data_IF_991181476012
#
_entry.id   IF_991181476012
#
_cell.length_a   1.000
_cell.length_b   1.000
_cell.length_c   1.000
_cell.angle_alpha   90.00
_cell.angle_beta   90.00
_cell.angle_gamma   90.00
#
_symmetry.space_group_name_H-M   'P 1'
#
loop_
_entity.id
_entity.type
_entity.pdbx_description
1 polymer ?
#
# COMPACT_ATOMS: atom_id res chain seq x y z
N UNK A 1 -18.69 9.28 2.32
CA UNK A 1 -17.94 8.88 3.70
C UNK A 1 -16.48 9.22 3.39
N UNK A 2 -15.87 9.86 3.21
CA UNK A 2 -14.63 10.36 2.49
C UNK A 2 -13.46 10.28 4.25
N UNK A 3 -13.43 8.48 4.47
CA UNK A 3 -12.67 8.47 5.38
C UNK A 3 -11.60 7.47 5.51
N UNK A 4 -10.94 7.08 4.03
CA UNK A 4 -10.14 6.25 3.72
C UNK A 4 -8.43 6.49 3.30
N UNK A 5 -7.72 6.00 3.66
CA UNK A 5 -6.12 6.45 3.76
C UNK A 5 -5.55 4.84 3.06
N UNK A 6 -5.66 5.19 1.99
CA UNK A 6 -4.63 4.15 1.16
C UNK A 6 -2.54 4.30 1.36
N UNK A 7 -1.89 3.61 2.05
CA UNK A 7 -0.18 3.55 1.80
C UNK A 7 -0.13 2.58 0.91
N UNK A 8 0.89 3.11 -0.67
CA UNK A 8 1.41 1.94 -1.52
C UNK A 8 2.75 2.25 -1.00
N UNK A 9 3.22 0.83 -0.87
CA UNK A 9 4.44 0.56 -0.78
C UNK A 9 4.98 -0.52 -1.07
N UNK A 10 6.57 -0.82 -1.26
CA UNK A 10 7.22 -2.19 -1.76
C UNK A 10 6.90 -3.25 -0.50
N UNK A 11 6.47 -4.55 -0.71
CA UNK A 11 6.54 -5.72 0.03
C UNK A 11 8.02 -6.59 0.07
N UNK A 12 8.44 -6.49 1.07
CA UNK A 12 9.81 -7.70 0.70
C UNK A 12 9.38 -8.62 2.21
N UNK A 13 9.77 -9.85 1.44
CA UNK A 13 9.14 -11.16 2.21
C UNK A 13 8.66 -12.45 1.14
N UNK A 14 8.01 -13.16 1.81
CA UNK A 14 7.18 -14.42 0.80
C UNK A 14 6.20 -13.85 0.34
N UNK A 15 6.10 -14.12 -0.87
CA UNK A 15 5.24 -14.10 -2.17
C UNK A 15 5.72 -13.94 -3.44
N UNK A 16 5.03 -13.81 -4.38
CA UNK A 16 5.19 -13.50 -5.97
C UNK A 16 5.32 -12.40 -6.28
N UNK A 17 6.59 -12.28 -6.71
CA UNK A 17 7.27 -10.54 -7.96
C UNK A 17 6.14 -10.15 -8.00
N UNK A 18 5.62 -9.30 -7.63
CA UNK A 18 4.30 -8.39 -8.05
C UNK A 18 2.87 -8.90 -7.32
N UNK A 19 2.89 -9.53 -6.80
CA UNK A 19 1.83 -10.15 -6.33
C UNK A 19 0.94 -8.20 -5.30
N UNK A 20 -0.04 -8.38 -5.71
CA UNK A 20 -0.78 -6.80 -5.16
C UNK A 20 -1.07 -7.64 -3.41
N UNK A 21 -0.95 -7.37 -2.25
CA UNK A 21 -1.65 -7.60 -1.13
C UNK A 21 -2.47 -5.95 -0.56
N UNK A 22 -3.82 -6.32 -0.51
CA UNK A 22 -4.42 -5.45 0.69
C UNK A 22 -4.72 -5.60 2.14
N UNK A 23 -3.65 -5.07 2.71
CA UNK A 23 -4.07 -5.41 4.68
C UNK A 23 -4.32 -3.62 5.34
N UNK A 24 -5.09 -4.39 5.98
CA UNK A 24 -5.25 -2.78 7.40
C UNK A 24 -3.95 -2.87 8.02
N UNK A 25 -3.56 -1.97 8.33
CA UNK A 25 -1.90 -1.33 8.96
C UNK A 25 -2.34 -2.11 10.78
N UNK A 26 -3.26 -2.58 11.35
CA UNK A 26 -3.38 -3.37 12.27
C UNK A 26 -2.81 -4.75 12.10
N UNK A 27 -3.27 -5.34 11.14
CA UNK A 27 -2.46 -6.93 10.59
C UNK A 27 -1.31 -6.89 9.92
N UNK A 28 -0.31 -5.98 10.15
CA UNK A 28 1.19 -5.89 9.09
C UNK A 28 1.78 -6.63 10.68
N UNK A 29 1.88 -6.73 11.74
CA UNK A 29 2.81 -7.34 12.67
C UNK A 29 2.60 -8.80 12.60
N UNK A 30 1.52 -9.54 11.88
CA UNK A 30 1.18 -10.72 11.42
C UNK A 30 1.87 -11.31 10.62
N UNK A 31 1.90 -10.29 9.36
CA UNK A 31 2.48 -11.11 8.06
C UNK A 31 4.02 -10.85 7.50
N UNK A 32 4.98 -10.38 8.29
CA UNK A 32 6.02 -10.29 7.76
C UNK A 32 6.92 -8.81 7.09
N UNK A 33 5.61 -8.36 7.38
CA UNK A 33 6.08 -7.59 6.06
C UNK A 33 7.03 -6.06 7.17
N UNK A 34 8.33 -6.56 7.11
CA UNK A 34 9.55 -5.62 7.80
C UNK A 34 10.03 -4.72 6.36
N UNK A 35 9.48 -3.32 6.94
CA UNK A 35 10.59 -1.83 6.53
C UNK A 35 9.97 -1.02 6.94
N UNK A 36 10.38 -0.05 8.04
CA UNK A 36 9.42 0.72 9.18
C UNK A 36 8.29 0.48 9.71
N UNK A 37 8.43 -0.85 10.40
CA UNK A 37 7.57 -0.97 10.90
C UNK A 37 6.67 -0.13 12.31
N UNK A 38 7.75 0.33 12.48
CA UNK A 38 7.38 1.69 13.43
C UNK A 38 6.60 2.74 13.07
N UNK A 39 7.32 3.40 12.42
CA UNK A 39 6.41 4.38 11.55
C UNK A 39 5.41 4.32 11.16
N UNK A 40 5.00 3.32 10.41
CA UNK A 40 3.70 2.93 10.14
C UNK A 40 2.97 2.64 10.85
N UNK A 41 2.86 2.10 12.37
CA UNK A 41 2.01 2.31 13.72
C UNK A 41 1.80 3.33 13.68
N UNK A 42 2.81 4.71 14.12
CA UNK A 42 2.55 5.75 14.66
C UNK A 42 2.04 6.60 13.18
N UNK A 43 1.37 5.92 12.09
CA UNK A 43 1.11 6.88 10.89
C UNK A 43 -0.45 6.31 11.16
N UNK A 44 -0.04 4.47 11.59
CA UNK A 44 -2.12 3.91 11.74
C UNK A 44 -2.60 4.97 12.90
N UNK A 45 -1.94 4.69 14.25
CA UNK A 45 -2.60 6.01 15.19
C UNK A 45 -2.78 6.99 14.80
N UNK A 46 -1.67 7.70 14.33
CA UNK A 46 -2.65 9.69 14.32
C UNK A 46 -3.51 9.14 13.42
N UNK A 47 -3.83 8.94 12.04
CA UNK A 47 -4.88 8.49 11.21
C UNK A 47 -6.44 7.75 11.96
N UNK A 48 -6.16 7.31 12.64
CA UNK A 48 -7.41 6.32 13.28
C UNK A 48 -7.57 7.52 14.97
N UNK A 49 -6.88 8.10 15.36
CA UNK A 49 -7.66 9.13 15.94
C UNK A 49 -8.60 10.25 15.45
N UNK A 50 -7.99 10.35 14.04
CA UNK A 50 -8.56 11.48 13.33
C UNK A 50 -10.06 10.96 12.52
N UNK A 51 -10.49 9.30 12.84
CA UNK A 51 -11.63 8.91 12.53
C UNK A 51 -11.12 8.50 11.07
N UNK A 52 -10.12 8.17 11.13
CA UNK A 52 -10.02 7.45 9.28
C UNK A 52 -9.58 6.05 9.63
N UNK A 53 -9.77 5.55 8.37
CA UNK A 53 -9.69 4.00 8.23
C UNK A 53 -8.85 3.58 7.63
N UNK A 54 -7.23 3.16 7.65
CA UNK A 54 -5.60 3.27 7.05
C UNK A 54 -5.51 1.55 6.21
N UNK A 55 -5.36 1.61 5.38
CA UNK A 55 -5.02 0.35 4.26
C UNK A 55 -3.33 0.61 4.03
N UNK A 56 -2.87 -0.63 3.73
CA UNK A 56 -1.38 -0.73 2.73
C UNK A 56 -1.92 -1.89 2.00
N UNK A 57 -1.79 -0.85 0.56
CA UNK A 57 -1.35 -1.83 -0.89
C UNK A 57 -0.06 -1.98 -1.20
N UNK A 58 -0.11 -3.18 -0.91
CA UNK A 58 1.54 -3.32 -1.38
C UNK A 58 1.81 -4.60 -2.21
N UNK A 59 3.16 -4.06 -2.99
CA UNK A 59 3.40 -4.97 -3.98
C UNK A 59 4.67 -5.77 -3.80
N UNK A 60 4.86 -6.91 -3.46
CA UNK A 60 5.54 -7.86 -3.70
C UNK A 60 7.36 -7.65 -4.40
N UNK A 61 8.07 -7.17 -3.92
CA UNK A 61 9.24 -7.00 -4.63
C UNK A 61 9.84 -8.23 -5.09
N UNK A 62 11.11 -8.57 -6.05
CA UNK A 62 12.19 -9.07 -6.15
C UNK A 62 12.85 -8.93 -5.60
N UNK A 63 13.45 -7.74 -5.70
CA UNK A 63 14.55 -7.03 -4.84
C UNK A 63 14.65 -5.15 -4.18
N UNK A 64 15.31 -5.49 -3.19
CA UNK A 64 14.95 -3.94 -2.61
C UNK A 64 16.15 -3.54 -2.03
N UNK A 65 17.28 -4.07 -2.50
CA UNK A 65 18.46 -3.52 -2.07
C UNK A 65 18.78 -1.90 -3.34
N UNK A 66 19.76 -1.08 -2.04
CA UNK A 66 19.81 0.08 -3.20
C UNK A 66 20.81 0.33 -4.39
N UNK A 67 19.72 0.54 -5.43
CA UNK A 67 19.95 0.73 -7.06
C UNK A 67 19.58 -0.25 -8.00
N UNK A 68 18.45 -0.89 -6.91
CA UNK A 68 17.93 -2.02 -8.43
C UNK A 68 17.09 -1.42 -8.36
N UNK A 69 16.70 -2.25 -10.13
CA UNK A 69 15.81 -1.34 -10.86
C UNK A 69 14.33 -2.11 -10.74
N UNK A 70 13.35 -1.62 -10.56
CA UNK A 70 12.06 -1.66 -10.83
C UNK A 70 12.17 -2.93 -12.12
N UNK A 71 11.48 -4.42 -11.48
CA UNK A 71 11.31 -5.31 -12.22
C UNK A 71 9.98 -5.26 -13.22
N UNK A 72 9.74 -6.00 -14.35
CA UNK A 72 8.73 -5.61 -14.81
C UNK A 72 7.41 -6.60 -14.59
N UNK A 73 7.33 -7.11 -13.47
CA UNK A 73 6.38 -7.77 -13.03
C UNK A 73 5.45 -6.49 -11.87
N UNK A 74 6.39 -6.06 -11.20
CA UNK A 74 6.27 -5.25 -9.97
C UNK A 74 5.85 -3.87 -10.77
N UNK A 75 6.35 -3.38 -12.36
CA UNK A 75 6.10 -2.36 -12.82
C UNK A 75 4.83 -2.67 -13.16
N UNK A 76 4.24 -3.45 -13.42
CA UNK A 76 2.70 -3.79 -14.28
C UNK A 76 1.88 -3.74 -13.30
N UNK A 77 1.83 -4.27 -12.03
CA UNK A 77 1.25 -4.54 -10.76
C UNK A 77 1.23 -2.62 -9.85
N UNK A 78 1.96 -2.08 -10.33
CA UNK A 78 2.00 -0.75 -10.02
C UNK A 78 1.42 0.42 -10.83
N UNK A 79 1.55 -0.06 -11.99
CA UNK A 79 1.02 0.71 -13.35
C UNK A 79 -0.88 0.11 -13.25
N UNK A 80 -1.24 -1.32 -13.10
CA UNK A 80 -2.37 -1.77 -12.54
C UNK A 80 -3.15 -1.23 -11.35
N UNK A 81 -2.62 -1.01 -10.22
CA UNK A 81 -2.95 -0.48 -9.06
C UNK A 81 -3.32 1.06 -9.19
N UNK A 82 -1.85 1.50 -9.84
CA UNK A 82 -2.42 3.44 -10.15
C UNK A 82 -4.18 3.54 -10.82
N UNK A 83 -4.01 2.74 -12.16
CA UNK A 83 -4.94 2.95 -12.81
C UNK A 83 -6.20 2.60 -12.25
N UNK A 84 -6.30 1.49 -11.30
CA UNK A 84 -7.25 1.77 -10.66
C UNK A 84 -7.72 2.74 -10.02
N UNK A 85 -6.92 3.38 -8.85
CA UNK A 85 -7.35 4.49 -7.88
C UNK A 85 -7.01 5.85 -8.90
N UNK A 86 -6.51 6.17 -10.14
CA UNK A 86 -7.47 7.02 -10.65
C UNK A 86 -8.56 6.90 -11.72
N UNK A 87 -8.69 5.70 -11.64
CA UNK A 87 -10.31 5.40 -12.27
C UNK A 87 -11.40 5.65 -11.01
N UNK A 88 -11.00 5.47 -10.12
CA UNK A 88 -11.85 5.67 -8.54
C UNK A 88 -12.08 7.01 -8.24
N UNK A 89 -10.88 7.78 -8.30
CA UNK A 89 -11.26 9.12 -8.04
C UNK A 89 -11.22 10.11 -8.67
N UNK A 90 -11.06 9.63 -10.03
CA UNK A 90 -11.88 11.02 -11.03
C UNK A 90 -13.00 10.35 -11.53
N UNK A 91 -13.81 9.35 -10.45
CA UNK A 91 -15.11 9.07 -10.90
C UNK A 91 -15.95 10.00 -9.55
N UNK A 92 -15.23 9.73 -8.22
CA UNK A 92 -15.30 10.87 -7.21
C UNK A 92 -15.13 12.83 -7.78
N UNK A 93 -16.40 12.59 -8.93
CA UNK A 93 -16.71 14.07 -8.52
C UNK A 93 -17.19 14.79 -7.77
N UNK A 94 -17.13 15.40 -6.84
CA UNK A 94 -17.78 15.86 -6.20
C UNK A 94 -19.18 16.08 -6.32
N UNK A 95 -20.26 15.30 -5.60
CA UNK A 95 -21.40 15.78 -5.57
C UNK A 95 -21.37 16.71 -3.83
N UNK A 96 -21.56 17.79 -4.21
CA UNK A 96 -21.97 18.69 -3.59
C UNK A 96 -23.28 19.12 -3.49
#
# INVERSE_FOLDING_TARGET
DENLVFIVDALSGNGETGQIKIATLDKLDSQGISTHSLSLKMINRFFKEAGKKVYLAGIQASDTSIGACICPQVKKSADELAEFFIGKLRGLKCTN
#
